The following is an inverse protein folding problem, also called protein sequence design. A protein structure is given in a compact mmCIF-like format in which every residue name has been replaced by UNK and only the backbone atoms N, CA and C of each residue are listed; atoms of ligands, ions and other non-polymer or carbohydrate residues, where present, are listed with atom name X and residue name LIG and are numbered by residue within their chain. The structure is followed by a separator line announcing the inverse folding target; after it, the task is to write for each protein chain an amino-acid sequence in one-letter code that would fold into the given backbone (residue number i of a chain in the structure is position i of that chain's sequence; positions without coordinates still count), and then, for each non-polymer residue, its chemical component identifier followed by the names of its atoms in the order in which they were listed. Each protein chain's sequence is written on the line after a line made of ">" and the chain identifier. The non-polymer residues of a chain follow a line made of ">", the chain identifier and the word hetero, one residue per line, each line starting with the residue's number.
data_IF_359637617965
#
_entry.id   IF_359637617965
#
_cell.length_a   1.000
_cell.length_b   1.000
_cell.length_c   1.000
_cell.angle_alpha   90.00
_cell.angle_beta   90.00
_cell.angle_gamma   90.00
#
_symmetry.space_group_name_H-M   'P 1'
#
loop_
_entity.id
_entity.type
_entity.pdbx_description
1 polymer ?
#
# COMPACT_ATOMS: atom_id res chain seq x y z
N UNK A 1 -13.39 -1.17 8.39
CA UNK A 1 -13.26 -1.75 7.61
C UNK A 1 -14.31 -2.61 7.09
N UNK A 2 -14.79 -2.96 5.27
CA UNK A 2 -15.72 -3.95 4.85
C UNK A 2 -15.60 -5.62 5.31
N UNK A 3 -16.60 -5.95 5.95
CA UNK A 3 -17.20 -7.32 5.45
C UNK A 3 -16.67 -7.61 4.22
N UNK A 4 -16.33 -9.57 4.47
CA UNK A 4 -15.84 -9.92 3.04
C UNK A 4 -14.37 -9.82 2.34
N UNK A 5 -13.54 -8.76 2.93
CA UNK A 5 -12.08 -8.43 2.93
C UNK A 5 -11.95 -8.79 3.92
N UNK A 6 -10.56 -9.06 3.39
CA UNK A 6 -9.21 -9.65 4.09
C UNK A 6 -8.52 -8.69 4.86
N UNK A 7 -8.56 -8.89 6.48
CA UNK A 7 -8.01 -7.82 7.07
C UNK A 7 -6.46 -7.73 7.25
N UNK A 8 -6.31 -6.41 6.27
CA UNK A 8 -4.41 -6.22 6.78
C UNK A 8 -4.53 -5.93 8.08
N UNK A 9 -3.01 -6.33 8.91
CA UNK A 9 -2.52 -6.34 9.76
C UNK A 9 -0.54 -5.76 9.53
N UNK A 10 -0.48 -4.65 10.33
CA UNK A 10 0.77 -4.87 10.38
C UNK A 10 1.46 -4.28 11.98
N UNK A 11 2.55 -4.51 12.10
CA UNK A 11 2.50 -4.31 13.74
C UNK A 11 4.44 -3.56 13.65
N UNK A 12 4.84 -2.72 14.46
CA UNK A 12 5.84 -2.09 14.32
C UNK A 12 5.89 -2.41 16.22
N UNK A 13 6.96 -2.62 16.71
CA UNK A 13 7.32 -2.81 18.19
C UNK A 13 8.50 -1.61 18.67
N UNK A 14 7.82 -0.77 19.41
CA UNK A 14 8.39 0.49 19.54
C UNK A 14 8.86 0.03 21.15
N UNK A 15 9.49 1.35 21.96
CA UNK A 15 9.43 1.51 22.88
C UNK A 15 8.46 2.74 23.08
N UNK A 16 7.93 3.09 24.70
CA UNK A 16 7.16 4.10 25.41
C UNK A 16 7.03 5.26 24.39
N UNK A 17 8.64 5.64 23.82
CA UNK A 17 8.91 6.87 23.59
C UNK A 17 9.10 7.15 22.02
N UNK A 18 8.66 5.55 21.48
CA UNK A 18 8.44 5.71 19.93
C UNK A 18 9.46 4.95 19.39
N UNK A 19 10.83 4.79 20.10
CA UNK A 19 12.18 3.87 19.48
C UNK A 19 11.67 2.57 19.04
N UNK A 20 12.17 2.23 17.62
CA UNK A 20 12.22 1.11 17.26
C UNK A 20 13.25 -0.14 17.73
N UNK A 21 12.16 -1.10 18.18
CA UNK A 21 12.78 -2.27 18.93
C UNK A 21 13.24 -3.53 18.56
N UNK A 22 14.95 -3.84 18.16
CA UNK A 22 15.00 -4.81 17.02
C UNK A 22 14.40 -6.22 18.21
N UNK A 23 13.49 -6.67 18.50
CA UNK A 23 12.84 -8.05 18.44
C UNK A 23 12.26 -8.71 17.36
N UNK A 24 12.26 -9.96 17.52
CA UNK A 24 11.44 -11.32 17.25
C UNK A 24 10.93 -11.57 18.21
N UNK A 25 9.22 -11.74 17.64
CA UNK A 25 8.25 -11.94 18.29
C UNK A 25 7.39 -13.07 17.16
N UNK A 26 6.41 -13.83 17.14
CA UNK A 26 4.93 -14.56 16.70
C UNK A 26 3.60 -13.63 17.82
N UNK A 27 3.56 -12.42 17.21
CA UNK A 27 2.13 -11.89 18.09
C UNK A 27 0.68 -12.39 17.41
N UNK A 28 0.32 -13.02 18.41
CA UNK A 28 -1.10 -13.69 18.40
C UNK A 28 -2.32 -12.98 19.28
N UNK A 29 -2.89 -12.90 18.36
CA UNK A 29 -4.29 -12.24 18.99
C UNK A 29 -6.03 -13.71 18.57
N UNK A 30 -6.74 -13.16 19.41
CA UNK A 30 -7.87 -14.12 19.46
C UNK A 30 -8.79 -13.93 17.72
N UNK A 31 -9.06 -14.15 17.32
CA UNK A 31 -10.11 -14.08 15.72
C UNK A 31 -8.78 -13.14 14.47
N UNK A 32 -7.48 -13.06 14.96
CA UNK A 32 -6.86 -12.26 13.81
C UNK A 32 -5.63 -13.54 13.76
N UNK A 33 -5.18 -13.12 12.47
CA UNK A 33 -3.85 -14.16 11.97
C UNK A 33 -2.55 -13.65 12.64
N UNK A 34 -1.99 -14.59 12.92
CA UNK A 34 -0.45 -14.08 13.75
C UNK A 34 0.23 -13.26 12.84
N UNK A 35 0.87 -11.98 13.52
CA UNK A 35 1.92 -11.56 12.91
C UNK A 35 3.15 -11.92 13.32
N UNK A 36 3.89 -12.23 12.28
CA UNK A 36 5.93 -12.95 12.23
C UNK A 36 6.45 -11.62 12.20
N UNK A 37 6.62 -10.79 13.80
CA UNK A 37 7.74 -9.95 13.65
C UNK A 37 9.01 -10.35 13.60
N UNK A 38 9.89 -9.45 12.61
CA UNK A 38 11.28 -9.96 12.51
C UNK A 38 11.89 -8.35 12.43
N UNK A 39 13.41 -8.26 13.65
CA UNK A 39 14.01 -6.97 14.06
C UNK A 39 13.08 -5.55 13.82
N UNK A 40 11.80 -6.28 15.10
CA UNK A 40 10.89 -5.26 15.14
C UNK A 40 9.76 -5.08 14.57
N UNK A 41 9.71 -5.50 13.46
CA UNK A 41 8.49 -5.18 11.77
C UNK A 41 7.77 -6.67 11.66
N UNK A 42 6.34 -6.12 11.30
CA UNK A 42 5.72 -7.86 10.50
C UNK A 42 4.46 -7.20 9.79
N UNK A 43 4.23 -7.99 9.29
CA UNK A 43 2.96 -7.78 8.68
C UNK A 43 2.20 -9.57 8.57
N UNK A 44 0.71 -9.41 8.31
CA UNK A 44 0.04 -10.46 8.16
C UNK A 44 -1.21 -9.67 7.52
N UNK A 45 -2.32 -11.08 6.91
CA UNK A 45 -3.46 -10.79 5.97
C UNK A 45 -3.89 -11.70 7.14
N UNK A 46 -5.17 -11.15 7.64
CA UNK A 46 -6.66 -11.85 8.50
C UNK A 46 -7.34 -12.87 7.64
N UNK A 47 -7.80 -13.68 7.82
CA UNK A 47 -9.43 -13.57 7.33
C UNK A 47 -10.49 -12.70 7.02
N UNK A 48 -11.53 -12.46 6.57
CA UNK A 48 -12.20 -12.18 6.19
C UNK A 48 -13.25 -12.39 7.35
N UNK A 49 -14.32 -10.81 7.68
CA UNK A 49 -15.05 -11.20 8.89
C UNK A 49 -16.53 -11.01 7.90
N UNK A 50 -17.28 -12.21 8.27
CA UNK A 50 -18.75 -12.54 7.90
C UNK A 50 -20.00 -11.29 8.16
N UNK A 51 -19.89 -11.11 9.22
CA UNK A 51 -21.11 -10.12 9.77
C UNK A 51 -20.10 -8.47 10.49
N UNK A 52 -20.70 -7.75 10.01
CA UNK A 52 -20.72 -6.41 10.92
C UNK A 52 -20.31 -6.17 12.67
N UNK A 53 -19.12 -5.60 12.99
CA UNK A 53 -19.40 -5.53 14.59
C UNK A 53 -17.78 -4.84 14.89
N UNK A 54 -17.73 -4.88 16.03
CA UNK A 54 -16.74 -3.88 16.85
C UNK A 54 -15.76 -5.59 16.83
N UNK A 55 -14.81 -5.37 16.56
CA UNK A 55 -13.31 -5.90 17.08
C UNK A 55 -12.01 -5.71 17.21
N UNK A 56 -11.38 -6.21 18.45
CA UNK A 56 -10.41 -5.70 18.26
C UNK A 56 -8.88 -6.48 18.26
N UNK A 57 -8.45 -6.07 17.77
CA UNK A 57 -6.95 -6.82 17.72
C UNK A 57 -6.00 -6.25 18.38
N UNK A 58 -5.54 -7.13 19.64
CA UNK A 58 -5.02 -7.42 20.56
C UNK A 58 -3.55 -8.10 20.54
N UNK A 59 -2.63 -8.17 19.72
CA UNK A 59 -1.55 -8.70 19.18
C UNK A 59 -0.49 -8.52 20.23
N UNK A 60 -0.15 -10.09 21.06
CA UNK A 60 0.95 -9.73 22.49
C UNK A 60 2.01 -11.39 21.96
N UNK A 61 2.74 -10.57 22.93
CA UNK A 61 3.86 -11.96 22.92
C UNK A 61 4.72 -11.10 24.09
N UNK A 62 4.89 -12.67 25.13
CA UNK A 62 5.19 -11.97 26.48
C UNK A 62 5.07 -10.85 27.10
N UNK A 63 5.93 -9.52 27.46
CA UNK A 63 6.20 -8.32 27.68
C UNK A 63 4.70 -7.53 27.05
N UNK A 64 4.86 -7.53 25.39
CA UNK A 64 4.99 -7.15 24.37
C UNK A 64 3.14 -7.07 24.32
N UNK A 65 2.52 -6.26 23.82
CA UNK A 65 1.51 -6.18 24.00
C UNK A 65 0.66 -4.59 22.92
N UNK A 66 0.25 -4.88 22.30
CA UNK A 66 -0.73 -3.55 21.32
C UNK A 66 -1.97 -3.66 21.42
N UNK A 67 -3.11 -2.96 21.09
CA UNK A 67 -4.48 -2.95 20.97
C UNK A 67 -5.00 -1.98 19.73
N UNK A 68 -6.04 -2.26 19.16
CA UNK A 68 -6.50 -2.07 18.21
C UNK A 68 -7.84 -2.18 17.80
N UNK A 69 -8.81 -0.88 18.33
CA UNK A 69 -10.00 -1.33 17.63
C UNK A 69 -9.92 -1.37 16.48
N UNK A 70 -10.73 -2.00 15.65
CA UNK A 70 -11.16 -2.22 14.51
C UNK A 70 -13.10 -2.27 14.34
N UNK A 71 -13.31 -1.68 13.78
CA UNK A 71 -15.09 -1.01 13.21
C UNK A 71 -14.97 -2.31 11.83
N UNK A 72 -15.66 -3.69 12.01
CA UNK A 72 -16.07 -4.53 10.70
C UNK A 72 -17.66 -3.48 10.70
N UNK A 73 -17.75 -3.18 9.31
CA UNK A 73 -19.26 -2.74 8.60
C UNK A 73 -19.68 -3.37 7.68
N UNK A 74 -20.87 -3.22 7.38
CA UNK A 74 -21.59 -3.36 6.52
C UNK A 74 -21.07 -3.69 5.33
N UNK A 75 -21.17 -4.69 3.99
CA UNK A 75 -20.59 -3.73 2.74
C UNK A 75 -20.75 -2.64 2.09
N UNK A 76 -19.94 -1.43 1.95
CA UNK A 76 -20.08 -0.36 2.00
C UNK A 76 -20.86 0.01 0.56
N UNK A 77 -21.70 1.13 0.18
CA UNK A 77 -21.55 1.48 -1.32
C UNK A 77 -20.57 2.28 -1.66
N UNK A 78 -19.77 1.17 -2.48
CA UNK A 78 -18.22 1.70 -3.24
C UNK A 78 -18.94 2.75 -4.31
N UNK A 79 -17.81 4.07 -4.73
CA UNK A 79 -18.15 4.50 -4.84
C UNK A 79 -17.23 4.13 -6.57
N UNK A 80 -17.70 4.06 -7.58
CA UNK A 80 -16.46 3.47 -8.54
C UNK A 80 -16.14 4.68 -8.97
N UNK A 81 -15.11 4.56 -9.75
CA UNK A 81 -13.87 5.76 -10.30
C UNK A 81 -13.26 4.27 -11.46
N UNK A 82 -12.92 5.24 -12.98
CA UNK A 82 -12.07 4.97 -14.16
C UNK A 82 -11.88 6.06 -14.51
N UNK A 83 -11.17 5.90 -15.77
CA UNK A 83 -10.82 6.65 -16.61
C UNK A 83 -9.90 7.74 -15.88
N UNK A 84 -9.72 9.44 -16.80
CA UNK A 84 -9.12 10.17 -16.14
C UNK A 84 -9.43 11.29 -15.38
N UNK A 85 -9.05 11.42 -14.11
CA UNK A 85 -9.58 12.03 -12.70
C UNK A 85 -9.95 13.69 -13.19
N UNK A 86 -11.03 14.61 -12.74
CA UNK A 86 -10.43 15.76 -13.28
C UNK A 86 -9.04 16.62 -12.47
N UNK A 87 -8.72 18.01 -13.04
CA UNK A 87 -7.52 18.48 -12.22
C UNK A 87 -7.15 18.06 -10.90
N UNK A 88 -8.63 18.41 -10.36
CA UNK A 88 -8.59 18.39 -8.66
C UNK A 88 -9.24 17.68 -8.26
N UNK A 89 -9.64 16.62 -7.90
CA UNK A 89 -9.91 15.25 -6.92
C UNK A 89 -9.86 15.19 -5.60
N UNK A 90 -10.75 14.94 -4.73
CA UNK A 90 -10.23 14.42 -3.55
C UNK A 90 -11.47 14.03 -3.11
N UNK A 91 -10.87 12.63 -2.98
CA UNK A 91 -11.42 11.58 -1.57
C UNK A 91 -11.62 11.49 -0.43
N UNK A 92 -12.69 12.11 0.50
CA UNK A 92 -12.08 12.71 1.83
C UNK A 92 -12.07 11.82 2.48
N UNK A 93 -12.33 12.02 3.65
CA UNK A 93 -11.45 10.65 5.05
C UNK A 93 -13.00 9.77 4.87
N UNK A 94 -12.72 8.64 5.42
CA UNK A 94 -13.29 7.17 5.25
C UNK A 94 -14.41 7.29 3.89
N UNK A 95 -13.31 7.14 3.01
CA UNK A 95 -13.84 7.18 1.66
C UNK A 95 -14.28 5.88 0.90
N UNK A 96 -14.75 4.97 0.24
CA UNK A 96 -14.93 3.75 0.34
C UNK A 96 -15.06 3.92 -1.50
N UNK A 97 -13.80 3.82 -1.72
CA UNK A 97 -13.49 3.65 -3.45
C UNK A 97 -13.45 2.62 -4.33
N UNK A 98 -13.53 1.92 -5.57
CA UNK A 98 -13.44 1.02 -6.58
C UNK A 98 -12.85 0.89 -7.45
N UNK A 99 -11.60 1.24 -7.70
CA UNK A 99 -11.41 1.98 -8.96
C UNK A 99 -11.60 0.45 -9.87
N UNK A 100 -12.19 0.24 -10.75
CA UNK A 100 -13.05 -0.34 -11.90
C UNK A 100 -12.36 -0.49 -12.98
N UNK A 101 -11.69 0.39 -13.90
CA UNK A 101 -10.89 0.12 -14.83
C UNK A 101 -9.70 1.57 -14.74
N UNK A 102 -8.29 1.27 -15.58
CA UNK A 102 -7.40 2.36 -15.17
C UNK A 102 -7.74 3.70 -14.92
N UNK A 103 -7.16 4.40 -14.00
CA UNK A 103 -7.26 5.23 -13.15
C UNK A 103 -6.62 6.06 -13.67
N UNK A 104 -6.60 7.23 -14.01
CA UNK A 104 -5.22 8.30 -14.72
C UNK A 104 -5.41 9.46 -13.84
N UNK A 105 -4.22 9.86 -13.11
CA UNK A 105 -4.57 11.30 -12.36
C UNK A 105 -3.81 12.12 -13.49
N UNK A 106 -3.93 13.36 -14.48
CA UNK A 106 -3.65 13.63 -15.65
C UNK A 106 -1.90 14.46 -15.28
N UNK A 107 -1.67 14.85 -16.19
CA UNK A 107 -0.60 16.30 -16.08
C UNK A 107 -0.76 17.61 -14.99
N UNK A 108 -0.32 17.93 -14.19
CA UNK A 108 -0.99 19.02 -13.41
C UNK A 108 -1.96 19.08 -12.52
N UNK A 109 -2.42 17.61 -12.55
CA UNK A 109 -3.75 17.28 -11.83
C UNK A 109 -3.07 17.02 -10.60
N UNK A 110 -3.81 16.58 -9.31
CA UNK A 110 -4.25 16.40 -8.37
C UNK A 110 -4.88 15.59 -7.42
N UNK A 111 -4.96 13.97 -6.86
CA UNK A 111 -5.71 12.89 -6.48
C UNK A 111 -5.20 13.30 -4.74
N UNK A 112 -6.10 13.83 -4.37
CA UNK A 112 -6.37 14.26 -2.34
C UNK A 112 -6.72 12.97 -1.77
N UNK A 113 -6.34 11.91 -1.43
CA UNK A 113 -7.21 10.63 -0.17
C UNK A 113 -6.85 10.86 1.16
N UNK A 114 -8.25 11.03 1.82
CA UNK A 114 -8.02 11.75 3.04
C UNK A 114 -7.91 10.03 3.82
N UNK A 115 -7.91 9.98 5.70
CA UNK A 115 -7.44 9.28 6.35
C UNK A 115 -8.78 8.36 6.62
N UNK A 116 -8.37 7.04 6.73
CA UNK A 116 -9.30 5.81 6.94
C UNK A 116 -10.32 5.30 5.91
N UNK A 117 -9.92 6.11 4.38
CA UNK A 117 -10.30 5.21 3.28
C UNK A 117 -9.61 4.22 3.03
N UNK A 118 -10.40 3.28 1.90
CA UNK A 118 -10.26 2.35 1.72
C UNK A 118 -10.45 2.49 -0.35
N UNK A 119 -9.16 2.23 -0.76
CA UNK A 119 -9.11 1.87 -2.39
C UNK A 119 -9.40 0.17 -2.54
N UNK A 120 -10.47 0.08 -3.10
CA UNK A 120 -10.41 -1.41 -3.82
C UNK A 120 -10.28 -1.26 -5.47
N UNK A 121 -9.25 -2.02 -5.42
CA UNK A 121 -8.74 -2.20 -6.70
C UNK A 121 -9.73 -3.44 -7.63
N UNK A 122 -9.93 -3.53 -8.97
CA UNK A 122 -10.53 -4.74 -9.85
C UNK A 122 -8.69 -5.33 -10.19
N UNK A 123 -9.14 -6.58 -10.74
CA UNK A 123 -7.92 -7.10 -10.80
C UNK A 123 -7.56 -6.69 -12.31
N UNK A 124 -5.89 -6.61 -12.67
CA UNK A 124 -5.35 -5.89 -13.82
C UNK A 124 -5.26 -4.31 -13.84
N UNK A 125 -6.00 -3.35 -12.63
CA UNK A 125 -6.01 -2.09 -13.24
C UNK A 125 -4.97 -1.47 -12.53
N UNK A 126 -4.37 -0.56 -13.39
CA UNK A 126 -3.08 0.34 -12.49
C UNK A 126 -4.09 1.60 -12.61
N UNK A 127 -3.30 2.75 -11.50
CA UNK A 127 -3.55 3.91 -11.16
C UNK A 127 -2.12 4.68 -11.99
N UNK A 128 -2.31 4.99 -12.91
CA UNK A 128 -1.62 6.21 -13.94
C UNK A 128 -1.52 7.33 -13.47
N UNK A 129 0.07 7.57 -12.94
CA UNK A 129 0.38 9.06 -12.16
C UNK A 129 1.25 9.93 -13.07
N UNK A 130 0.54 11.12 -13.97
CA UNK A 130 0.79 12.22 -14.50
C UNK A 130 1.05 13.25 -13.61
N UNK A 131 0.17 13.61 -12.86
CA UNK A 131 0.17 14.81 -11.82
C UNK A 131 0.61 13.96 -10.33
N UNK A 132 0.45 14.60 -9.47
CA UNK A 132 0.28 14.19 -7.87
C UNK A 132 -0.78 13.63 -7.39
N UNK A 133 -0.38 12.19 -6.49
CA UNK A 133 -0.93 11.23 -5.81
C UNK A 133 -0.34 12.18 -4.39
N UNK A 134 -1.45 12.53 -3.35
CA UNK A 134 -1.64 12.88 -2.12
C UNK A 134 -2.61 11.79 -0.84
N UNK A 135 -2.01 11.00 0.00
CA UNK A 135 -2.07 10.07 0.72
C UNK A 135 -2.32 10.42 1.90
N UNK A 136 -3.06 10.92 2.48
CA UNK A 136 -2.53 11.21 4.32
C UNK A 136 -3.74 10.31 5.22
N UNK A 137 -2.91 9.27 5.36
CA UNK A 137 -3.36 8.22 6.40
C UNK A 137 -3.43 8.99 7.47
N UNK A 138 -3.18 8.05 8.60
CA UNK A 138 -2.93 8.17 10.28
C UNK A 138 -2.79 6.51 10.84
N UNK A 139 -2.35 6.93 11.55
CA UNK A 139 -1.76 5.70 12.89
C UNK A 139 -2.81 5.17 13.05
N UNK A 140 -3.41 5.37 13.65
CA UNK A 140 -5.43 4.98 13.67
C UNK A 140 -6.17 4.60 12.70
N UNK A 141 -5.97 5.28 11.59
CA UNK A 141 -7.22 5.48 10.55
C UNK A 141 -5.87 4.95 9.37
N UNK A 142 -5.36 4.21 8.85
CA UNK A 142 -4.66 3.84 7.53
C UNK A 142 -5.87 3.88 6.52
N UNK A 143 -4.79 4.85 5.20
CA UNK A 143 -5.26 4.22 4.02
C UNK A 143 -5.23 2.76 3.46
N UNK A 144 -6.15 1.94 2.96
CA UNK A 144 -5.71 1.10 2.31
C UNK A 144 -6.23 0.71 0.90
N UNK A 145 -5.06 0.16 0.21
CA UNK A 145 -5.15 0.25 -1.58
C UNK A 145 -5.18 -2.09 -1.07
N UNK A 146 -6.21 -2.35 -1.96
CA UNK A 146 -6.46 -3.65 -1.56
C UNK A 146 -7.25 -3.83 -2.78
N UNK A 147 -6.78 -5.55 -3.05
CA UNK A 147 -7.57 -5.86 -4.26
C UNK A 147 -8.90 -6.18 -4.20
N UNK A 148 -9.49 -6.81 -4.79
CA UNK A 148 -10.84 -7.53 -4.12
C UNK A 148 -10.90 -8.65 -3.74
N UNK A 149 -9.70 -9.39 -4.40
CA UNK A 149 -9.36 -10.92 -3.85
C UNK A 149 -8.07 -10.89 -3.81
N UNK A 150 -7.40 -11.66 -2.97
CA UNK A 150 -5.95 -12.08 -3.14
C UNK A 150 -5.51 -12.71 -4.06
N UNK A 151 -5.80 -13.73 -4.30
CA UNK A 151 -5.78 -14.09 -6.05
C UNK A 151 -5.98 -13.44 -7.37
N UNK A 152 -6.32 -12.39 -7.38
CA UNK A 152 -6.85 -11.62 -8.67
C UNK A 152 -6.21 -10.10 -7.92
N UNK A 153 -4.74 -10.15 -8.13
CA UNK A 153 -4.16 -8.69 -7.93
C UNK A 153 -4.66 -7.75 -8.82
N UNK A 154 -4.45 -6.67 -8.38
CA UNK A 154 -4.39 -5.02 -9.04
C UNK A 154 -3.34 -4.85 -9.66
N UNK A 155 -2.82 -3.76 -10.98
CA UNK A 155 -1.71 -3.74 -11.21
C UNK A 155 -1.13 -2.97 -10.42
N UNK A 156 -0.59 -2.26 -10.67
CA UNK A 156 0.43 -1.07 -9.61
C UNK A 156 -0.09 0.66 -9.71
N UNK A 157 0.94 1.36 -8.97
CA UNK A 157 0.73 2.47 -9.32
C UNK A 157 2.50 3.10 -10.21
N UNK A 158 1.60 3.71 -11.36
CA UNK A 158 2.46 3.69 -12.12
C UNK A 158 2.87 5.37 -12.35
N UNK A 159 3.97 5.69 -11.86
CA UNK A 159 4.38 7.11 -12.44
C UNK A 159 5.02 7.39 -13.46
N UNK A 160 4.93 8.12 -14.26
CA UNK A 160 5.16 8.81 -15.74
C UNK A 160 5.10 10.30 -15.54
N UNK A 161 6.59 10.77 -16.04
CA UNK A 161 6.55 12.40 -15.84
C UNK A 161 6.98 13.26 -15.34
N UNK A 162 8.44 13.90 -15.75
CA UNK A 162 9.09 15.23 -14.46
C UNK A 162 8.80 15.71 -13.53
N UNK A 163 6.95 15.61 -14.01
CA UNK A 163 6.53 16.39 -12.59
C UNK A 163 5.76 15.22 -11.63
N UNK A 164 5.68 13.95 -12.08
CA UNK A 164 4.93 13.12 -11.25
C UNK A 164 4.95 12.70 -9.95
N UNK A 165 4.80 13.12 -8.73
CA UNK A 165 5.08 12.94 -7.52
C UNK A 165 3.82 11.76 -6.90
N UNK A 166 4.07 10.85 -6.33
CA UNK A 166 3.39 10.36 -5.05
C UNK A 166 4.48 10.68 -3.44
N UNK A 167 3.16 11.35 -2.54
CA UNK A 167 3.41 11.13 -1.17
C UNK A 167 2.34 10.32 -0.39
N UNK A 168 3.19 9.47 -0.34
CA UNK A 168 1.84 8.35 1.35
C UNK A 168 2.34 8.72 2.35
N UNK A 169 1.34 8.60 3.44
CA UNK A 169 1.54 8.56 4.88
C UNK A 169 0.32 7.70 5.26
N UNK A 170 1.03 6.97 6.29
CA UNK A 170 0.21 5.39 7.26
C UNK A 170 -0.54 4.61 6.08
N UNK A 171 0.03 4.24 5.37
CA UNK A 171 -0.53 3.45 3.87
C UNK A 171 0.11 2.29 4.48
N UNK A 172 -1.20 1.49 3.93
CA UNK A 172 -0.78 -0.50 3.56
C UNK A 172 -1.57 -0.50 2.32
N UNK A 173 -0.06 -0.92 1.69
CA UNK A 173 -0.34 -1.21 0.29
C UNK A 173 -0.49 -2.94 -0.15
N UNK A 174 -1.10 -3.63 -0.78
CA UNK A 174 -1.32 -4.45 -0.99
C UNK A 174 -1.89 -5.30 -2.32
N UNK A 175 -1.48 -6.50 -2.71
CA UNK A 175 -2.12 -7.10 -3.50
C UNK A 175 -1.67 -6.71 -4.97
N UNK A 176 -0.77 -5.81 -5.21
CA UNK A 176 -0.52 -5.16 -6.93
C UNK A 176 0.05 -6.38 -7.62
N UNK A 177 0.63 -6.66 -8.59
CA UNK A 177 1.71 -7.01 -9.14
C UNK A 177 0.73 -8.07 -10.46
N UNK A 178 -0.41 -7.71 -10.90
CA UNK A 178 -1.34 -8.53 -11.83
C UNK A 178 -0.35 -8.72 -13.29
N UNK A 179 0.04 -7.90 -13.83
CA UNK A 179 0.96 -8.62 -14.83
C UNK A 179 2.90 -9.47 -14.57
N UNK A 180 2.93 -10.84 -14.70
CA UNK A 180 4.34 -10.94 -14.70
C UNK A 180 5.34 -11.03 -15.24
N UNK A 181 4.76 -10.77 -16.63
CA UNK A 181 6.05 -10.12 -17.66
C UNK A 181 5.78 -8.19 -17.95
N UNK A 182 5.60 -7.70 -16.62
CA UNK A 182 5.30 -6.11 -17.27
C UNK A 182 6.31 -5.51 -18.07
N UNK A 183 7.58 -5.66 -17.70
CA UNK A 183 8.57 -5.43 -18.32
C UNK A 183 9.26 -5.62 -19.78
N UNK A 184 8.09 -6.70 -20.03
CA UNK A 184 8.51 -7.06 -21.48
C UNK A 184 7.27 -6.47 -21.98
N UNK A 185 6.03 -6.37 -21.62
CA UNK A 185 4.93 -5.94 -21.96
C UNK A 185 4.62 -4.38 -22.09
N UNK A 186 5.42 -3.66 -21.69
CA UNK A 186 5.61 -2.06 -21.84
C UNK A 186 6.90 -1.70 -21.89
N UNK A 187 6.92 -2.32 -23.32
CA UNK A 187 8.42 -1.29 -23.62
C UNK A 187 9.01 0.03 -23.43
N UNK A 188 9.99 0.39 -22.81
CA UNK A 188 10.11 1.75 -22.43
C UNK A 188 10.21 1.84 -21.06
N UNK A 189 9.93 1.24 -20.32
CA UNK A 189 10.11 1.42 -19.04
C UNK A 189 11.29 1.14 -18.07
N UNK A 190 12.00 1.03 -19.05
CA UNK A 190 13.44 0.82 -18.63
C UNK A 190 13.64 -1.00 -18.57
N UNK A 191 14.81 -1.37 -17.79
CA UNK A 191 15.32 -2.79 -17.62
C UNK A 191 15.01 -3.10 -16.43
N UNK A 192 14.74 -4.32 -16.21
CA UNK A 192 14.24 -5.17 -14.94
C UNK A 192 14.99 -6.47 -14.81
N UNK A 193 15.82 -7.24 -13.60
CA UNK A 193 16.02 -8.71 -13.29
C UNK A 193 15.01 -9.38 -13.01
N UNK A 194 13.87 -8.52 -13.15
CA UNK A 194 12.48 -9.20 -12.36
C UNK A 194 11.26 -8.74 -12.65
N UNK A 195 10.35 -9.18 -13.87
CA UNK A 195 9.91 -8.52 -15.01
C UNK A 195 8.32 -8.77 -14.24
N UNK A 196 8.09 -8.81 -13.16
CA UNK A 196 6.55 -8.77 -12.56
C UNK A 196 6.61 -7.41 -11.98
N UNK A 197 5.50 -6.83 -12.50
CA UNK A 197 4.84 -5.36 -12.23
C UNK A 197 5.23 -5.20 -11.02
N UNK A 198 5.76 -4.01 -10.67
CA UNK A 198 6.10 -3.33 -9.18
C UNK A 198 4.77 -2.50 -8.78
N UNK A 199 4.30 -2.62 -7.66
CA UNK A 199 3.58 -1.70 -6.77
C UNK A 199 3.96 -0.37 -7.45
N UNK A 200 4.83 0.00 -7.10
CA UNK A 200 5.11 1.46 -7.45
C UNK A 200 6.16 1.19 -8.78
N UNK A 201 5.66 1.76 -9.80
CA UNK A 201 6.59 1.98 -10.44
C UNK A 201 6.96 4.03 -10.70
N UNK A 202 8.23 4.56 -10.93
CA UNK A 202 8.95 5.76 -11.26
C UNK A 202 9.32 5.83 -11.99
N UNK A 203 9.14 6.34 -13.27
CA UNK A 203 9.87 6.51 -14.55
C UNK A 203 10.61 8.09 -14.36
N UNK A 204 11.46 8.43 -15.58
CA UNK A 204 12.48 9.14 -15.12
C UNK A 204 11.77 10.56 -14.54
N UNK A 205 12.32 11.12 -13.66
CA UNK A 205 12.10 11.88 -12.40
C UNK A 205 10.73 11.91 -11.98
N UNK A 206 10.52 10.92 -11.92
CA UNK A 206 8.89 10.96 -10.68
C UNK A 206 9.61 10.80 -9.78
N UNK A 207 9.05 11.04 -8.61
CA UNK A 207 8.99 11.24 -6.78
C UNK A 207 8.02 10.76 -5.92
N UNK A 208 8.58 9.69 -5.29
CA UNK A 208 7.90 9.17 -4.40
C UNK A 208 8.74 9.38 -2.79
N UNK A 209 8.08 9.78 -1.89
CA UNK A 209 8.01 9.99 -0.89
C UNK A 209 6.82 9.14 0.19
N UNK A 210 7.23 7.64 0.90
CA UNK A 210 6.58 7.10 1.89
C UNK A 210 6.78 7.31 3.39
N UNK A 211 5.80 7.59 4.20
CA UNK A 211 5.68 7.70 5.35
C UNK A 211 4.93 6.57 6.70
N UNK A 212 5.48 5.71 7.19
CA UNK A 212 5.08 5.45 8.07
C UNK A 212 4.36 4.21 7.12
N UNK A 213 4.70 3.24 5.67
CA UNK A 213 4.08 2.54 4.99
C UNK A 213 3.90 1.30 5.19
N UNK A 214 3.29 0.54 4.65
CA UNK A 214 3.45 -0.98 4.58
C UNK A 214 2.79 -1.57 3.18
N UNK A 215 4.10 -1.94 2.59
CA UNK A 215 4.31 -3.06 1.51
C UNK A 215 4.09 -4.32 1.54
N UNK A 216 2.76 -4.75 1.65
CA UNK A 216 3.29 -6.32 1.59
C UNK A 216 2.05 -7.00 0.48
N UNK A 217 2.49 -8.24 0.56
CA UNK A 217 1.64 -9.53 -0.14
C UNK A 217 0.99 -8.81 -1.06
N UNK A 218 2.45 -8.43 -2.17
CA UNK A 218 2.17 -8.11 -3.43
C UNK A 218 2.87 -9.02 -4.65
N UNK A 219 2.51 -9.47 -5.59
CA UNK A 219 2.73 -10.84 -6.28
C UNK A 219 3.94 -10.09 -6.99
N UNK A 220 3.90 -8.76 -7.37
CA UNK A 220 5.04 -8.37 -7.78
C UNK A 220 6.08 -7.65 -7.30
N UNK A 221 6.84 -6.62 -7.68
CA UNK A 221 8.17 -6.01 -6.72
C UNK A 221 7.71 -5.23 -6.00
N UNK A 222 8.08 -4.51 -4.89
CA UNK A 222 7.41 -3.51 -3.85
C UNK A 222 7.67 -1.78 -4.97
N UNK A 223 8.75 -1.68 -5.20
CA UNK A 223 8.83 -0.57 -5.94
C UNK A 223 10.10 -0.54 -7.60
N UNK A 224 9.96 -0.06 -8.23
CA UNK A 224 10.67 0.22 -9.46
C UNK A 224 10.87 1.75 -9.57
N UNK A 225 12.20 2.06 -10.02
CA UNK A 225 12.65 3.09 -10.65
C UNK A 225 13.94 3.35 -11.77
N UNK A 226 13.18 4.56 -12.78
CA UNK A 226 14.58 4.94 -13.63
C UNK A 226 14.71 6.27 -13.43
N UNK A 227 15.38 6.53 -13.38
CA UNK A 227 15.97 8.03 -13.14
C UNK A 227 14.98 9.11 -11.99
N UNK A 228 14.77 7.69 -11.09
CA UNK A 228 13.73 8.26 -10.08
C UNK A 228 13.88 8.59 -8.99
N UNK A 229 13.21 9.06 -8.01
CA UNK A 229 13.67 9.64 -6.50
C UNK A 229 12.65 8.48 -5.32
N UNK A 230 13.30 7.59 -4.96
CA UNK A 230 12.31 7.22 -3.50
C UNK A 230 12.86 7.58 -2.20
N UNK A 231 12.32 8.10 -1.71
CA UNK A 231 12.37 7.94 -0.08
C UNK A 231 11.33 7.03 0.61
N UNK A 232 11.96 5.89 1.45
CA UNK A 232 11.06 5.30 2.41
C UNK A 232 11.39 5.59 3.98
N UNK A 233 10.66 6.05 4.56
CA UNK A 233 11.23 6.28 6.35
C UNK A 233 9.20 6.06 7.16
N UNK A 234 10.41 5.26 7.85
CA UNK A 234 9.56 3.94 8.53
C UNK A 234 8.69 3.13 7.64
N UNK A 235 8.76 2.65 7.10
CA UNK A 235 8.17 1.54 6.08
C UNK A 235 8.25 0.14 5.87
N UNK A 236 7.68 -0.52 6.22
CA UNK A 236 7.86 -2.18 6.11
C UNK A 236 7.62 -2.78 4.50
N UNK A 237 8.76 -3.24 4.22
CA UNK A 237 8.47 -4.14 2.71
C UNK A 237 8.65 -5.65 3.21
N UNK A 238 7.29 -6.58 3.03
CA UNK A 238 7.62 -7.65 3.52
C UNK A 238 6.73 -8.72 1.88
N UNK A 239 7.08 -9.75 1.86
CA UNK A 239 6.25 -10.59 0.66
C UNK A 239 6.17 -9.90 -0.54
N UNK A 240 6.92 -9.27 -1.05
CA UNK A 240 7.49 -9.02 -2.85
C UNK A 240 7.79 -9.98 -2.94
N UNK A 241 8.29 -9.86 -4.24
CA UNK A 241 9.10 -10.74 -4.96
C UNK A 241 10.43 -10.62 -4.86
N UNK A 242 10.50 -8.82 -4.99
CA UNK A 242 11.56 -8.30 -4.80
C UNK A 242 11.14 -6.94 -3.88
N UNK A 243 11.99 -6.54 -2.97
CA UNK A 243 11.95 -4.53 -3.32
C UNK A 243 11.82 -3.72 -4.04
N UNK A 244 12.46 -4.68 -5.14
CA UNK A 244 12.51 -3.51 -6.40
C UNK A 244 14.48 -2.99 -7.05
N UNK A 245 14.31 -2.58 -8.41
CA UNK A 245 15.54 -2.57 -8.93
C UNK A 245 15.30 -1.24 -9.44
N UNK A 246 16.24 0.22 -9.01
CA UNK A 246 16.44 1.50 -9.02
C UNK A 246 17.39 1.59 -10.28
N UNK A 247 17.45 1.97 -11.38
CA UNK A 247 18.41 2.64 -12.22
C UNK A 247 18.21 4.20 -12.46
N UNK A 248 19.54 4.53 -12.19
CA UNK A 248 19.74 5.81 -12.15
C UNK A 248 19.11 6.48 -11.09
N UNK A 249 18.75 7.67 -10.56
CA UNK A 249 18.18 8.41 -9.45
C UNK A 249 18.84 8.02 -7.87
N UNK A 250 18.03 8.34 -6.95
CA UNK A 250 18.19 7.91 -5.72
C UNK A 250 16.94 7.27 -4.85
N UNK A 251 17.92 6.32 -4.17
CA UNK A 251 16.91 5.65 -2.75
C UNK A 251 17.00 6.23 -1.69
N UNK A 252 16.66 6.65 -0.89
CA UNK A 252 16.70 7.43 0.96
C UNK A 252 16.22 6.21 1.31
N UNK A 253 16.71 5.20 2.01
CA UNK A 253 15.82 4.25 3.51
C UNK A 253 16.26 4.85 4.81
N UNK A 254 14.94 5.27 5.50
CA UNK A 254 15.19 5.60 7.15
C UNK A 254 14.52 4.76 7.99
N UNK A 255 15.30 4.38 8.67
CA UNK A 255 14.11 3.35 10.02
C UNK A 255 13.22 2.76 9.62
N UNK A 256 13.46 2.08 8.33
CA UNK A 256 12.50 0.91 8.21
C UNK A 256 13.48 -0.34 7.70
#
# INVERSE_FOLDING_TARGET
>A
WPTGLEVPLAAWIETAEGASVRANARLSSSGFADVQVRRGVGAALSSAFAEAGAQTWAPAFAELTGERAIRIEEPPAWIPVSGTLPPTTVWPEDSRVAVTADLTIPENGELTIGAGSIVRLDPGVEMLVHGSLAVGGAAERPVVFVPIHRDQPWGGITCRGNGATVSLRHVLLMGSGADADWFDNHPGSGSSHRHEQPALYLGAGARATLEHCALFDNQGQAAHGEDAFLTLDHCLVQRCISVGQFNGGEVAIRHS
#
